data_IF_265416820576
#
_entry.id   IF_265416820576
#
_cell.length_a   1.000
_cell.length_b   1.000
_cell.length_c   1.000
_cell.angle_alpha   90.00
_cell.angle_beta   90.00
_cell.angle_gamma   90.00
#
_symmetry.space_group_name_H-M   'P 1'
#
loop_
_entity.id
_entity.type
_entity.pdbx_description
1 polymer ?
#
# COMPACT_ATOMS: atom_id res chain seq x y z
N UNK A 1 -7.58 21.17 11.83
CA UNK A 1 -5.99 20.08 12.10
C UNK A 1 -5.96 19.12 10.96
N UNK A 2 -4.85 18.75 11.02
CA UNK A 2 -4.52 17.63 9.93
C UNK A 2 -5.72 16.40 10.13
N UNK A 3 -6.41 16.33 11.43
CA UNK A 3 -7.32 14.75 11.46
C UNK A 3 -8.57 15.78 12.69
N UNK A 4 -9.30 14.46 11.97
CA UNK A 4 -10.90 14.48 13.28
C UNK A 4 -10.89 13.43 14.10
N UNK A 5 -11.88 13.86 15.38
CA UNK A 5 -11.75 12.43 16.09
C UNK A 5 -13.66 12.58 16.41
N UNK A 6 -13.65 11.57 16.06
CA UNK A 6 -15.49 11.43 16.33
C UNK A 6 -15.65 10.87 17.64
N UNK A 7 -16.58 12.12 18.15
CA UNK A 7 -16.74 11.74 19.73
C UNK A 7 -17.45 10.87 20.37
N UNK A 8 -18.21 10.12 19.52
CA UNK A 8 -19.46 9.23 19.61
C UNK A 8 -18.53 7.58 19.35
N UNK A 9 -18.18 7.79 17.90
CA UNK A 9 -17.70 6.52 17.47
C UNK A 9 -16.01 6.12 17.97
N UNK A 10 -15.43 6.94 18.10
CA UNK A 10 -14.12 7.17 18.31
C UNK A 10 -13.42 7.46 16.85
N UNK A 11 -13.69 7.32 15.61
CA UNK A 11 -13.16 7.31 14.15
C UNK A 11 -12.72 8.29 14.31
N UNK A 12 -10.95 8.05 13.91
CA UNK A 12 -9.91 9.40 13.54
C UNK A 12 -10.16 9.08 11.91
N UNK A 13 -9.97 10.73 11.26
CA UNK A 13 -10.14 11.18 9.84
C UNK A 13 -9.00 11.76 9.19
N UNK A 14 -8.90 11.74 8.63
CA UNK A 14 -7.90 12.69 7.96
C UNK A 14 -8.71 13.59 7.03
N UNK A 15 -8.61 14.94 7.43
CA UNK A 15 -9.90 16.09 6.63
C UNK A 15 -8.61 17.06 6.01
N UNK A 16 -7.25 16.64 6.17
CA UNK A 16 -6.42 17.72 4.95
C UNK A 16 -5.56 16.44 4.48
N UNK A 17 -5.12 16.44 3.23
CA UNK A 17 -4.10 15.92 2.30
C UNK A 17 -2.66 15.74 3.24
N UNK A 18 -1.71 14.82 3.32
CA UNK A 18 -0.52 14.91 3.84
C UNK A 18 0.61 14.83 2.72
N UNK A 19 0.13 15.12 1.32
CA UNK A 19 1.15 15.02 0.92
C UNK A 19 2.05 15.36 0.58
N UNK A 20 2.04 17.39 0.54
CA UNK A 20 3.04 17.97 0.75
C UNK A 20 3.85 18.46 2.17
N UNK A 21 3.83 17.02 2.98
CA UNK A 21 3.89 17.54 4.47
C UNK A 21 5.27 16.66 4.47
N UNK A 22 6.34 17.31 5.12
CA UNK A 22 7.66 16.86 5.26
C UNK A 22 7.59 15.33 6.72
N UNK A 23 6.81 15.95 7.43
CA UNK A 23 6.66 15.13 8.82
C UNK A 23 5.91 13.36 8.63
N UNK A 24 7.04 12.93 8.54
CA UNK A 24 6.46 11.67 8.55
C UNK A 24 5.70 10.95 9.79
N UNK A 25 5.70 11.47 10.87
CA UNK A 25 4.80 10.96 11.86
C UNK A 25 3.74 11.71 12.85
N UNK A 26 2.91 11.73 13.31
CA UNK A 26 1.78 12.40 14.18
C UNK A 26 1.43 11.88 15.30
N UNK A 27 1.55 12.24 16.53
CA UNK A 27 1.19 11.62 18.21
C UNK A 27 0.54 12.83 18.41
N UNK A 28 -0.62 11.99 18.73
CA UNK A 28 -2.17 12.41 19.43
C UNK A 28 -2.45 11.67 20.34
N UNK A 29 -2.80 12.87 21.88
CA UNK A 29 -3.08 12.33 22.71
C UNK A 29 -4.62 12.59 22.66
N UNK A 30 -5.58 11.35 22.96
CA UNK A 30 -6.98 11.19 23.27
C UNK A 30 -7.97 10.53 24.52
N UNK A 31 -8.10 11.64 24.69
CA UNK A 31 -9.25 11.50 26.12
C UNK A 31 -10.11 10.96 25.60
N UNK A 32 -10.83 9.76 26.81
CA UNK A 32 -12.03 9.18 26.77
C UNK A 32 -12.17 9.50 27.91
N UNK A 33 -13.85 10.11 28.22
CA UNK A 33 -14.45 10.25 29.68
C UNK A 33 -15.88 9.43 29.73
N UNK A 34 -15.96 9.13 31.23
CA UNK A 34 -17.42 8.28 31.15
C UNK A 34 -18.65 9.49 31.02
N UNK A 35 -20.38 8.80 31.45
CA UNK A 35 -20.63 9.80 31.90
C UNK A 35 -21.24 9.49 33.57
N UNK A 36 -20.29 9.25 34.16
CA UNK A 36 -20.71 8.98 35.61
C UNK A 36 -21.09 10.31 36.25
N UNK A 37 -22.06 10.19 37.40
CA UNK A 37 -22.28 11.32 38.16
C UNK A 37 -22.22 10.79 40.02
N UNK A 38 -21.51 11.45 40.21
CA UNK A 38 -21.32 13.13 40.33
C UNK A 38 -20.41 13.41 40.12
N UNK A 39 -19.14 12.47 39.74
CA UNK A 39 -17.88 13.01 39.55
C UNK A 39 -17.50 11.81 38.07
N UNK A 40 -16.89 12.15 36.40
CA UNK A 40 -16.43 11.20 35.49
C UNK A 40 -15.54 10.84 35.45
N UNK A 41 -14.88 9.59 35.04
CA UNK A 41 -13.60 8.61 34.94
C UNK A 41 -12.86 9.57 33.76
N UNK A 42 -11.78 9.44 32.89
CA UNK A 42 -11.35 9.53 32.04
C UNK A 42 -10.36 8.75 32.09
N UNK A 43 -9.69 8.59 31.03
CA UNK A 43 -8.54 7.82 30.91
C UNK A 43 -7.72 8.83 29.28
N UNK A 44 -6.29 8.37 29.48
CA UNK A 44 -5.89 8.74 27.65
C UNK A 44 -4.93 7.64 26.89
N UNK A 45 -5.36 8.03 25.80
CA UNK A 45 -3.89 7.16 25.15
C UNK A 45 -3.09 7.78 24.23
N UNK A 46 -2.22 7.43 23.74
CA UNK A 46 -1.62 7.86 22.54
C UNK A 46 -1.72 7.14 21.25
N UNK A 47 -2.25 7.93 20.25
CA UNK A 47 -2.20 7.41 18.83
C UNK A 47 -0.83 8.25 17.48
N UNK A 48 -0.50 7.17 17.87
CA UNK A 48 0.64 7.47 16.69
C UNK A 48 0.37 7.00 15.45
N UNK A 49 0.34 7.77 14.01
CA UNK A 49 0.30 8.19 13.11
C UNK A 49 1.40 7.96 12.00
N UNK A 50 1.59 7.20 11.28
CA UNK A 50 3.19 7.39 10.17
C UNK A 50 2.73 7.41 9.30
N UNK A 51 3.45 8.52 8.48
CA UNK A 51 3.00 9.09 7.03
C UNK A 51 3.74 8.43 6.37
N UNK A 52 3.20 7.59 5.13
CA UNK A 52 4.03 6.44 4.49
C UNK A 52 3.88 6.95 2.96
N UNK A 53 4.84 6.66 2.04
CA UNK A 53 4.72 7.18 0.91
C UNK A 53 4.67 5.75 0.22
N UNK A 54 3.13 5.60 -1.11
CA UNK A 54 2.75 4.53 -1.16
C UNK A 54 3.62 3.65 -1.85
N UNK A 55 4.90 4.40 -2.81
CA UNK A 55 5.85 3.34 -3.25
C UNK A 55 6.12 2.74 -2.65
N UNK A 56 6.31 2.90 -1.54
CA UNK A 56 7.10 1.86 0.19
C UNK A 56 6.41 0.62 0.24
N UNK A 57 5.22 0.56 0.01
CA UNK A 57 4.13 -0.45 0.20
C UNK A 57 3.63 -1.14 -0.92
N UNK A 58 4.10 -0.58 -1.83
CA UNK A 58 3.33 -1.69 -3.13
C UNK A 58 4.38 -1.84 -4.33
N UNK A 59 4.90 -2.96 -4.84
CA UNK A 59 5.73 -3.37 -5.93
C UNK A 59 5.20 -2.44 -7.11
N UNK A 60 6.40 -1.06 -7.44
CA UNK A 60 6.12 -0.16 -8.94
C UNK A 60 6.72 -1.21 -9.93
N UNK A 61 6.01 -1.66 -10.80
CA UNK A 61 7.11 -1.94 -12.27
C UNK A 61 7.76 -1.01 -12.79
N UNK A 62 9.08 -1.35 -13.54
CA UNK A 62 9.65 -0.62 -13.82
C UNK A 62 9.46 0.22 -15.20
N UNK A 63 8.15 -0.11 -15.91
CA UNK A 63 7.45 0.43 -17.02
C UNK A 63 5.90 0.14 -16.90
N UNK A 64 5.56 1.50 -17.20
CA UNK A 64 4.16 1.53 -17.02
C UNK A 64 3.58 0.74 -17.64
N UNK A 65 4.09 0.45 -19.40
CA UNK A 65 4.30 -0.58 -20.15
C UNK A 65 5.19 -1.62 -20.98
N UNK A 66 4.69 -2.52 -21.52
CA UNK A 66 5.99 -3.46 -21.85
C UNK A 66 5.21 -3.99 -23.16
N UNK A 67 6.35 -3.39 -24.14
CA UNK A 67 5.98 -4.24 -25.60
C UNK A 67 6.97 -4.92 -26.07
N UNK A 68 6.64 -6.09 -27.05
CA UNK A 68 7.84 -7.14 -27.75
C UNK A 68 6.46 -7.54 -29.22
N UNK A 69 7.17 -7.93 -30.03
CA UNK A 69 7.11 -8.43 -31.31
C UNK A 69 7.64 -9.70 -31.05
N UNK A 70 6.76 -10.98 -31.44
CA UNK A 70 7.12 -11.94 -31.59
C UNK A 70 6.95 -12.81 -33.00
N UNK A 71 7.78 -13.54 -33.25
CA UNK A 71 7.54 -14.22 -34.76
C UNK A 71 6.77 -15.09 -34.56
N UNK A 72 6.09 -15.73 -35.36
CA UNK A 72 4.93 -16.94 -35.37
C UNK A 72 5.90 -18.34 -35.81
N UNK A 73 6.98 -18.34 -35.64
CA UNK A 73 8.33 -18.79 -35.70
C UNK A 73 8.83 -19.41 -34.75
N UNK A 74 8.70 -18.42 -33.47
CA UNK A 74 9.31 -18.96 -32.03
C UNK A 74 8.52 -19.86 -31.45
N UNK A 75 9.46 -20.89 -30.80
CA UNK A 75 9.63 -22.15 -30.23
C UNK A 75 8.65 -21.83 -28.85
N UNK A 76 7.83 -23.00 -28.39
CA UNK A 76 7.00 -23.43 -27.44
C UNK A 76 8.27 -22.97 -26.15
N UNK A 77 7.90 -22.58 -25.46
CA UNK A 77 8.49 -22.38 -24.10
C UNK A 77 9.85 -21.07 -24.33
N UNK A 78 10.09 -20.29 -25.24
CA UNK A 78 11.10 -19.70 -25.56
C UNK A 78 10.23 -18.33 -24.31
N UNK A 79 11.53 -17.52 -24.29
CA UNK A 79 11.34 -16.44 -23.48
C UNK A 79 10.73 -15.04 -24.21
N UNK A 80 10.05 -14.75 -23.51
CA UNK A 80 9.21 -13.01 -24.33
C UNK A 80 9.88 -11.94 -24.42
N UNK A 81 9.52 -12.21 -22.93
CA UNK A 81 10.03 -10.83 -22.44
C UNK A 81 10.31 -10.99 -20.38
N UNK A 82 11.19 -10.31 -19.74
CA UNK A 82 11.21 -10.32 -18.37
C UNK A 82 10.88 -9.14 -17.80
N UNK A 83 10.00 -8.92 -16.46
CA UNK A 83 9.75 -7.47 -16.10
C UNK A 83 9.80 -7.60 -14.35
N UNK A 84 10.42 -6.46 -14.04
CA UNK A 84 10.68 -6.06 -12.56
C UNK A 84 9.45 -5.04 -11.96
N UNK A 85 9.19 -5.39 -10.82
CA UNK A 85 8.67 -4.20 -10.05
C UNK A 85 9.70 -4.24 -8.79
N UNK A 86 9.88 -2.72 -8.41
CA UNK A 86 10.67 -2.41 -6.88
C UNK A 86 9.71 -2.38 -5.58
N UNK A 87 10.18 -2.97 -5.06
CA UNK A 87 9.39 -2.60 -3.22
C UNK A 87 10.27 -2.07 -2.58
N UNK A 88 10.52 -0.84 -2.12
CA UNK A 88 11.69 -0.19 -1.81
C UNK A 88 12.14 -0.89 -0.28
N UNK A 89 11.07 -1.40 0.61
CA UNK A 89 11.71 -1.97 2.00
C UNK A 89 12.25 -3.02 1.63
N UNK A 90 13.34 -2.61 1.96
CA UNK A 90 14.35 -3.62 2.00
C UNK A 90 14.77 -4.06 3.04
N UNK A 91 13.84 -4.59 3.96
CA UNK A 91 14.16 -5.53 5.57
C UNK A 91 12.44 -6.23 5.53
N UNK A 92 12.88 -7.22 5.33
CA UNK A 92 11.31 -8.44 4.98
C UNK A 92 10.24 -8.32 4.38
N UNK A 93 11.01 -7.48 2.94
CA UNK A 93 9.66 -7.39 1.99
C UNK A 93 9.66 -8.58 1.41
N UNK A 94 8.39 -8.98 1.89
CA UNK A 94 7.68 -10.19 1.20
C UNK A 94 8.03 -10.59 -0.98
N UNK A 95 8.58 -11.74 -1.63
CA UNK A 95 8.75 -11.71 -2.33
C UNK A 95 7.89 -11.30 -3.54
N UNK A 96 8.20 -10.14 -4.80
CA UNK A 96 7.10 -10.14 -5.49
C UNK A 96 6.38 -11.07 -5.94
N UNK A 97 5.65 -11.31 -6.06
CA UNK A 97 4.78 -12.10 -6.83
C UNK A 97 3.79 -11.74 -8.15
N UNK A 98 4.28 -12.19 -9.58
CA UNK A 98 3.67 -12.13 -10.43
C UNK A 98 2.92 -12.61 -11.20
N UNK A 99 1.90 -12.35 -11.85
CA UNK A 99 0.84 -13.00 -12.43
C UNK A 99 -0.14 -11.95 -13.86
N UNK A 100 -0.80 -12.85 -14.58
CA UNK A 100 -1.77 -12.43 -15.88
C UNK A 100 -2.96 -12.13 -15.62
N UNK A 101 -3.64 -10.97 -15.66
CA UNK A 101 -4.34 -10.77 -15.00
C UNK A 101 -6.66 -11.60 -16.01
N UNK A 102 -5.28 -10.81 -17.17
CA UNK A 102 -6.43 -10.96 -18.57
C UNK A 102 -5.59 -10.59 -19.49
N UNK A 103 -6.79 -10.93 -21.15
CA UNK A 103 -5.80 -10.90 -22.38
C UNK A 103 -4.98 -12.58 -23.18
N UNK A 104 -4.51 -13.37 -21.69
CA UNK A 104 -4.25 -14.67 -21.66
C UNK A 104 -5.65 -15.75 -22.18
N UNK A 105 -6.42 -15.75 -22.30
CA UNK A 105 -7.80 -16.47 -21.95
C UNK A 105 -7.29 -18.00 -22.17
N UNK A 106 -6.88 -17.98 -23.31
CA UNK A 106 -6.26 -19.64 -24.15
C UNK A 106 -4.91 -20.16 -23.72
N UNK A 107 -4.48 -19.21 -22.29
CA UNK A 107 -3.82 -19.54 -21.87
C UNK A 107 -1.73 -20.15 -22.64
N UNK A 108 -1.69 -18.88 -23.75
CA UNK A 108 -0.92 -19.17 -24.63
C UNK A 108 0.74 -18.34 -24.23
N UNK A 109 0.74 -17.76 -23.04
CA UNK A 109 1.75 -17.39 -22.33
C UNK A 109 1.58 -17.45 -20.82
N UNK A 110 3.11 -17.26 -20.29
CA UNK A 110 2.96 -18.10 -19.33
C UNK A 110 3.67 -17.10 -18.40
N UNK A 111 3.69 -17.01 -17.59
CA UNK A 111 4.46 -15.81 -15.99
C UNK A 111 5.42 -15.91 -15.15
N UNK A 112 7.13 -16.62 -14.67
CA UNK A 112 7.16 -16.64 -13.82
C UNK A 112 7.09 -16.34 -12.25
N UNK A 113 5.75 -17.06 -11.53
CA UNK A 113 5.49 -16.04 -10.71
C UNK A 113 6.72 -15.30 -9.55
N UNK A 114 8.05 -15.78 -9.70
CA UNK A 114 9.19 -14.86 -8.80
C UNK A 114 10.24 -14.56 -9.93
N UNK A 115 10.06 -14.10 -10.87
CA UNK A 115 10.83 -13.79 -12.14
C UNK A 115 10.57 -13.24 -13.31
#
# INVERSE_FOLDING_TARGET
GFFSLDEISGILRLERSLADETKSTYEMKVKATDRGLPRHLFSFATVIVHVVILSDYQPLFLSSEYYVQIPESLQIGSEVISVSALAKDGTESEPVRYTIISGNEDGRFQINPMT
#
